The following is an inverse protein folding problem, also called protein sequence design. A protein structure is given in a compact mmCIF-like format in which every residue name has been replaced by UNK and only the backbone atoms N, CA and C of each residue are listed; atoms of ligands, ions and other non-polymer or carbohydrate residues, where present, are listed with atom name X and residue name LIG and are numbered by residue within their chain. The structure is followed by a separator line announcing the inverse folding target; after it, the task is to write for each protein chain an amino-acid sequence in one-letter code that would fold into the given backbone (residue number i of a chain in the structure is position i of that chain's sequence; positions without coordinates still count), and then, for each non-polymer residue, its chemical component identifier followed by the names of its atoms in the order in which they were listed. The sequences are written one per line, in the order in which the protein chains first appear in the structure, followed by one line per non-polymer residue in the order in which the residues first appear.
data_IF_850116808238
#
_entry.id   IF_850116808238
#
_cell.length_a   1.000
_cell.length_b   1.000
_cell.length_c   1.000
_cell.angle_alpha   90.00
_cell.angle_beta   90.00
_cell.angle_gamma   90.00
#
_symmetry.space_group_name_H-M   'P 1'
#
loop_
_entity.id
_entity.type
_entity.pdbx_description
1 polymer ?
#
# COMPACT_ATOMS: atom_id res chain seq x y z
N UNK A 1 27.48 -4.97 -3.18
CA UNK A 1 27.76 -3.76 -3.13
C UNK A 1 26.56 -3.57 -2.64
N UNK A 2 25.39 -3.61 -3.07
CA UNK A 2 23.88 -2.52 -2.53
C UNK A 2 23.52 -2.98 -1.23
N UNK A 3 23.54 -4.54 -0.58
CA UNK A 3 22.96 -4.90 0.52
C UNK A 3 23.24 -4.09 1.67
N UNK A 4 24.04 -3.04 1.70
CA UNK A 4 24.22 -2.42 3.20
C UNK A 4 23.81 -1.32 3.03
N UNK A 5 23.54 -0.54 2.66
CA UNK A 5 22.60 0.75 2.52
C UNK A 5 21.59 0.04 3.57
N UNK A 6 21.07 0.65 4.41
CA UNK A 6 19.73 1.39 5.17
C UNK A 6 18.66 1.78 4.62
N UNK A 7 17.76 0.88 4.25
CA UNK A 7 16.74 1.94 2.81
C UNK A 7 15.83 2.03 3.73
N UNK A 8 15.01 1.81 5.07
CA UNK A 8 14.21 2.29 6.10
C UNK A 8 14.75 3.43 6.71
N UNK A 9 13.61 4.58 6.28
CA UNK A 9 13.86 5.56 6.06
C UNK A 9 12.71 6.42 7.45
N UNK A 10 11.84 5.62 8.10
CA UNK A 10 10.79 5.88 9.28
C UNK A 10 11.25 5.53 10.39
N UNK A 11 10.89 6.51 11.56
CA UNK A 11 10.88 6.32 12.81
C UNK A 11 9.46 5.26 13.55
N UNK A 12 10.21 4.27 14.24
CA UNK A 12 9.28 4.12 14.93
C UNK A 12 7.95 4.35 15.61
N UNK A 13 7.68 6.09 15.82
CA UNK A 13 6.83 6.44 16.91
C UNK A 13 5.79 7.21 16.00
N UNK A 14 6.08 7.36 14.84
CA UNK A 14 5.64 8.10 13.73
C UNK A 14 4.34 7.33 13.37
N UNK A 15 3.08 6.71 13.60
CA UNK A 15 2.01 5.96 12.91
C UNK A 15 1.63 7.11 11.76
N UNK A 16 2.00 7.31 10.80
CA UNK A 16 1.66 8.50 9.67
C UNK A 16 0.50 7.69 9.04
N UNK A 17 -0.57 8.53 8.98
CA UNK A 17 -1.03 8.41 7.29
C UNK A 17 -0.76 8.84 6.41
N UNK A 18 0.15 9.47 6.45
CA UNK A 18 1.08 10.47 5.15
C UNK A 18 1.79 8.72 4.07
N UNK A 19 1.78 7.98 4.87
CA UNK A 19 2.27 6.59 4.20
C UNK A 19 1.08 6.15 2.99
N UNK A 20 0.21 6.63 2.97
CA UNK A 20 -1.19 6.40 2.25
C UNK A 20 -1.32 7.03 1.16
N UNK A 21 -1.09 8.59 1.24
CA UNK A 21 -0.90 9.48 0.68
C UNK A 21 -0.23 9.22 -0.69
N UNK A 22 1.30 8.53 -0.53
CA UNK A 22 1.99 8.48 -1.62
C UNK A 22 1.69 6.89 -2.06
N UNK A 23 0.37 6.22 -2.05
CA UNK A 23 0.33 4.62 -1.92
C UNK A 23 -0.34 4.73 -3.57
N UNK A 24 -1.19 5.79 -4.35
CA UNK A 24 -2.09 5.41 -5.39
C UNK A 24 -1.35 5.55 -6.61
N UNK A 25 0.37 5.93 -7.05
CA UNK A 25 0.94 5.49 -8.09
C UNK A 25 1.16 3.62 -8.48
N UNK A 26 1.06 2.71 -7.26
CA UNK A 26 1.21 1.65 -7.02
C UNK A 26 0.22 0.60 -7.91
N UNK A 27 -1.25 0.95 -7.04
CA UNK A 27 -2.42 0.23 -7.63
C UNK A 27 -2.51 0.63 -9.13
N UNK A 28 -2.44 2.26 -9.39
CA UNK A 28 -2.54 2.53 -10.33
C UNK A 28 -1.70 1.99 -11.61
N UNK A 29 -0.58 1.42 -11.46
CA UNK A 29 0.46 0.89 -12.75
C UNK A 29 -0.10 -0.90 -12.66
N UNK A 30 -0.33 -1.31 -11.13
CA UNK A 30 -0.45 -2.97 -11.27
C UNK A 30 -1.90 -3.34 -11.34
N UNK A 31 -2.73 -2.07 -11.92
CA UNK A 31 -4.35 -2.39 -11.61
C UNK A 31 -4.51 -3.91 -12.58
N UNK A 32 -4.05 -4.68 -13.68
CA UNK A 32 -4.14 -5.22 -14.33
C UNK A 32 -4.15 -7.15 -13.47
N UNK A 33 -2.90 -6.46 -13.15
CA UNK A 33 -2.51 -7.64 -11.31
C UNK A 33 -2.84 -7.33 -10.17
N UNK A 34 -4.26 -7.34 -9.86
CA UNK A 34 -4.18 -6.93 -8.10
C UNK A 34 -3.34 -7.58 -7.24
N UNK A 35 -3.01 -8.91 -7.55
CA UNK A 35 -1.55 -9.48 -6.57
C UNK A 35 -0.33 -8.80 -6.72
N UNK A 36 -0.09 -7.96 -7.47
CA UNK A 36 1.07 -7.22 -7.48
C UNK A 36 0.63 -6.35 -6.72
N UNK A 37 -0.20 -5.21 -6.97
CA UNK A 37 -0.56 -4.06 -6.76
C UNK A 37 -0.59 -4.23 -5.08
N UNK A 38 -1.39 -5.48 -4.07
CA UNK A 38 -1.24 -5.25 -2.81
C UNK A 38 0.01 -5.83 -2.11
N UNK A 39 0.55 -6.35 -3.22
CA UNK A 39 2.05 -7.26 -2.12
C UNK A 39 2.78 -6.07 -2.31
N UNK A 40 3.23 -5.39 -4.04
CA UNK A 40 4.30 -3.98 -3.68
C UNK A 40 3.53 -3.01 -2.81
N UNK A 41 2.63 -2.58 -3.08
CA UNK A 41 1.46 -1.50 -1.93
C UNK A 41 2.28 -1.86 -0.36
N UNK A 42 2.12 -3.01 -0.03
CA UNK A 42 2.93 -3.63 1.63
C UNK A 42 4.15 -3.42 1.69
N UNK A 43 5.19 -3.69 0.38
CA UNK A 43 6.40 -3.84 0.83
C UNK A 43 6.87 -2.19 0.32
N UNK A 44 6.37 -1.60 -0.54
CA UNK A 44 6.72 0.04 -0.54
C UNK A 44 6.46 0.96 1.30
N UNK A 45 5.06 0.42 2.11
CA UNK A 45 5.30 0.53 3.25
C UNK A 45 6.19 0.46 4.51
N UNK A 46 6.71 -0.49 4.27
CA UNK A 46 7.68 -1.04 4.70
C UNK A 46 9.09 -0.61 4.64
N UNK A 47 9.56 0.82 3.94
CA UNK A 47 10.36 1.33 3.57
C UNK A 47 10.22 2.31 4.54
N UNK A 48 9.06 3.05 5.24
CA UNK A 48 8.80 4.03 5.84
C UNK A 48 8.36 3.57 7.73
N UNK A 49 7.29 2.58 8.03
CA UNK A 49 7.27 2.06 8.89
C UNK A 49 6.69 0.81 9.02
N UNK A 50 7.38 -0.36 9.50
CA UNK A 50 7.36 -1.49 9.51
C UNK A 50 6.28 -1.78 11.07
N UNK A 51 4.95 -1.60 10.56
CA UNK A 51 4.27 -2.05 11.35
C UNK A 51 3.06 -2.48 10.85
N UNK A 52 2.80 -4.28 11.29
CA UNK A 52 1.35 -4.29 10.96
C UNK A 52 0.37 -3.85 10.82
N UNK A 53 0.13 -2.85 11.02
CA UNK A 53 -1.28 -2.35 10.58
C UNK A 53 -1.40 -0.73 9.65
N UNK A 54 -0.19 -0.85 9.56
CA UNK A 54 0.40 -0.12 8.42
C UNK A 54 0.37 -0.59 6.90
N UNK A 55 1.55 -1.46 7.34
CA UNK A 55 1.18 -2.69 6.04
C UNK A 55 -0.14 -3.32 5.36
N UNK A 56 -0.99 -3.58 6.45
CA UNK A 56 -1.85 -4.41 6.15
C UNK A 56 -3.11 -3.02 5.59
N UNK A 57 -3.44 -1.71 6.43
CA UNK A 57 -4.12 -0.72 5.64
C UNK A 57 -3.80 -0.49 4.39
N UNK A 58 -2.23 -0.17 4.11
CA UNK A 58 -1.75 -0.50 2.50
C UNK A 58 -2.13 -1.07 1.71
N UNK A 59 -2.39 -2.24 1.86
CA UNK A 59 -2.91 -3.49 1.20
C UNK A 59 -3.69 -3.44 0.84
N UNK A 60 -5.15 -3.04 2.19
CA UNK A 60 -6.76 -3.00 1.89
C UNK A 60 -6.72 -2.02 0.93
N UNK A 61 -6.13 -0.35 1.46
CA UNK A 61 -6.46 0.72 0.49
C UNK A 61 -5.79 0.43 -1.22
N UNK A 62 -4.79 -0.41 -1.43
CA UNK A 62 -4.51 -0.08 -2.64
C UNK A 62 -5.64 -1.37 -3.68
N UNK A 63 -5.40 -2.31 -2.49
CA UNK A 63 -7.33 -3.55 -3.17
C UNK A 63 -8.10 -2.64 -3.39
N UNK A 64 -8.52 -1.72 -2.35
CA UNK A 64 -9.57 -0.82 -2.60
C UNK A 64 -9.70 0.11 -3.76
N UNK A 65 -8.19 0.23 -4.38
CA UNK A 65 -8.34 1.15 -5.13
C UNK A 65 -7.88 0.47 -6.75
N UNK A 66 -7.70 -0.83 -6.75
CA UNK A 66 -7.41 -1.20 -7.87
C UNK A 66 -8.80 -1.64 -8.36
N UNK A 67 -9.79 -2.55 -7.12
CA UNK A 67 -11.02 -2.66 -7.32
C UNK A 67 -12.06 -1.41 -7.91
N UNK A 68 -12.17 -0.58 -7.59
CA UNK A 68 -12.53 0.77 -8.51
C UNK A 68 -12.24 1.31 -9.74
N UNK A 69 -10.48 0.86 -9.58
CA UNK A 69 -10.30 0.91 -10.93
C UNK A 69 -11.19 -0.30 -11.81
N UNK A 70 -10.95 -1.42 -11.52
CA UNK A 70 -11.75 -1.93 -12.32
C UNK A 70 -13.42 -2.14 -12.67
N UNK A 71 -13.97 -1.21 -12.06
CA UNK A 71 -15.15 -0.82 -12.12
C UNK A 71 -16.66 -1.44 -11.12
N UNK A 72 -15.52 -2.25 -9.70
CA UNK A 72 -16.24 -2.05 -8.78
C UNK A 72 -17.50 -1.07 -8.32
N UNK A 73 -18.63 -0.91 -8.05
CA UNK A 73 -18.92 -0.20 -7.39
C UNK A 73 -18.97 0.10 -5.33
N UNK A 74 -19.51 1.86 -5.76
CA UNK A 74 -18.96 2.24 -4.09
C UNK A 74 -19.48 0.99 -3.37
N UNK A 75 -20.48 0.80 -3.07
CA UNK A 75 -21.73 -0.19 -2.09
C UNK A 75 -20.74 -0.98 -1.78
N UNK A 76 -20.07 -1.69 -3.08
CA UNK A 76 -19.14 -3.31 -3.08
C UNK A 76 -18.26 -2.89 -2.44
N UNK A 77 -17.37 -1.98 -3.01
CA UNK A 77 -16.45 -1.07 -2.01
C UNK A 77 -16.01 -1.23 -0.79
N UNK A 78 -17.33 -0.80 -0.12
CA UNK A 78 -17.78 -0.18 1.36
C UNK A 78 -18.64 -1.63 1.91
N UNK A 79 -19.00 -2.40 1.35
CA UNK A 79 -19.20 -3.67 2.03
C UNK A 79 -18.90 -4.21 3.33
N UNK A 80 -19.54 -4.60 4.43
CA UNK A 80 -18.79 -5.41 5.49
C UNK A 80 -19.11 -6.00 5.54
#
# INVERSE_FOLDING_TARGET
AIKKFNLKCGSTSTTGSGVLMYLAPIPLFYFRSPEYAVNYAGRSASLFQDNIKVLDACRYYAALIVAAIRGEKKERLLDN
#
